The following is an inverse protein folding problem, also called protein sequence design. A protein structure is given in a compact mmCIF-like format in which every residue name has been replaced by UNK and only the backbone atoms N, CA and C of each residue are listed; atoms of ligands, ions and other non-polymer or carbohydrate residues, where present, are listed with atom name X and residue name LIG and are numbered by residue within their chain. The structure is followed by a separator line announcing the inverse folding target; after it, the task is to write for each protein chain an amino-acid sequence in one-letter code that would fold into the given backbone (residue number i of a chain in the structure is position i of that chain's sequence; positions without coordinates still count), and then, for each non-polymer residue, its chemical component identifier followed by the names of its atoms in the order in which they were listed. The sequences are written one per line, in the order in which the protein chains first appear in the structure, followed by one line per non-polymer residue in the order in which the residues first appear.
data_IF_126013981725
#
_entry.id   IF_126013981725
#
_cell.length_a   1.000
_cell.length_b   1.000
_cell.length_c   1.000
_cell.angle_alpha   90.00
_cell.angle_beta   90.00
_cell.angle_gamma   90.00
#
_symmetry.space_group_name_H-M   'P 1'
#
loop_
_entity.id
_entity.type
_entity.pdbx_description
1 polymer ?
#
# COMPACT_ATOMS: atom_id res chain seq x y z
N UNK A 1 47.47 -45.43 -10.39
CA UNK A 1 47.15 -45.99 -8.72
C UNK A 1 47.78 -45.20 -8.10
N UNK A 2 46.68 -45.22 -6.95
CA UNK A 2 46.73 -44.13 -5.93
C UNK A 2 45.47 -44.60 -5.02
N UNK A 3 44.42 -46.26 -4.12
CA UNK A 3 44.17 -46.28 -3.11
C UNK A 3 42.73 -45.19 -2.51
N UNK A 4 42.08 -46.46 -2.55
CA UNK A 4 41.09 -46.40 -1.87
C UNK A 4 41.29 -45.89 -0.49
N UNK A 5 40.35 -45.05 0.92
CA UNK A 5 39.73 -45.50 1.90
C UNK A 5 38.37 -44.75 1.88
N UNK A 6 37.48 -45.72 2.11
CA UNK A 6 35.66 -45.73 3.03
C UNK A 6 35.68 -45.63 3.97
N UNK A 7 34.77 -44.87 4.54
CA UNK A 7 34.43 -44.82 6.23
C UNK A 7 33.45 -43.97 6.30
N UNK A 8 32.87 -45.63 6.44
CA UNK A 8 31.61 -45.49 7.15
C UNK A 8 31.50 -45.01 8.80
N UNK A 9 30.59 -44.65 9.22
CA UNK A 9 29.99 -43.62 10.65
C UNK A 9 28.30 -43.83 10.69
N UNK A 10 27.91 -44.87 10.47
CA UNK A 10 27.42 -45.39 12.25
C UNK A 10 26.02 -44.51 12.61
N UNK A 11 25.11 -45.30 12.32
CA UNK A 11 23.48 -44.96 12.54
C UNK A 11 23.57 -44.76 14.46
N UNK A 12 23.11 -44.25 15.13
CA UNK A 12 22.75 -44.22 16.18
C UNK A 12 21.19 -43.82 16.81
N UNK A 13 21.01 -45.15 16.86
CA UNK A 13 19.27 -45.51 17.01
C UNK A 13 18.90 -44.77 18.80
N UNK A 14 18.52 -43.67 19.16
CA UNK A 14 17.76 -43.55 20.41
C UNK A 14 16.78 -44.46 20.61
N UNK A 15 17.13 -45.96 21.14
CA UNK A 15 16.10 -46.13 22.64
C UNK A 15 15.92 -45.20 23.34
N UNK A 16 14.07 -44.91 23.35
CA UNK A 16 13.51 -44.18 24.05
C UNK A 16 13.16 -45.36 24.96
N UNK A 17 13.54 -46.22 26.18
CA UNK A 17 12.71 -46.36 27.01
C UNK A 17 11.82 -46.31 27.58
N UNK A 18 10.17 -46.99 27.27
CA UNK A 18 8.91 -46.62 28.00
C UNK A 18 9.57 -46.51 29.43
N UNK A 19 8.93 -45.14 30.04
CA UNK A 19 8.26 -45.43 31.38
C UNK A 19 7.25 -44.98 31.22
N UNK A 20 5.90 -45.59 31.45
CA UNK A 20 4.83 -45.88 31.53
C UNK A 20 4.37 -45.17 33.01
N UNK A 21 3.84 -43.89 33.33
CA UNK A 21 3.30 -43.43 34.71
C UNK A 21 2.43 -42.47 33.53
N UNK A 22 0.75 -42.64 34.38
CA UNK A 22 -0.43 -41.87 34.18
C UNK A 22 -0.18 -40.57 34.77
N UNK A 23 -0.03 -39.48 34.17
CA UNK A 23 -1.07 -38.53 34.22
C UNK A 23 -0.40 -37.42 33.30
N UNK A 24 -1.67 -36.62 32.62
CA UNK A 24 -1.08 -35.40 31.77
C UNK A 24 -1.54 -35.65 30.16
N UNK A 25 -2.85 -35.36 30.23
CA UNK A 25 -4.05 -35.39 29.07
C UNK A 25 -4.00 -34.05 28.96
N UNK A 26 -3.49 -33.01 29.67
CA UNK A 26 -4.16 -31.72 29.87
C UNK A 26 -3.28 -31.24 28.39
N UNK A 27 -1.71 -31.01 28.27
CA UNK A 27 -1.51 -30.16 27.43
C UNK A 27 -1.43 -30.55 26.44
N UNK A 28 -1.54 -31.47 25.84
CA UNK A 28 -1.70 -31.93 24.37
C UNK A 28 -2.85 -30.87 23.71
N UNK A 29 -3.94 -30.58 24.70
CA UNK A 29 -5.11 -30.04 24.05
C UNK A 29 -4.80 -28.53 23.76
N UNK A 30 -3.94 -27.83 24.56
CA UNK A 30 -3.73 -26.68 24.35
C UNK A 30 -2.75 -26.75 22.99
N UNK A 31 -2.08 -27.28 22.98
CA UNK A 31 -1.35 -27.34 21.69
C UNK A 31 -2.14 -27.55 20.39
N UNK A 32 -2.69 -28.24 20.32
CA UNK A 32 -3.28 -28.80 18.95
C UNK A 32 -4.58 -27.55 18.80
N UNK A 33 -5.61 -26.70 20.13
CA UNK A 33 -6.24 -25.88 19.76
C UNK A 33 -5.26 -24.47 19.35
N UNK A 34 -4.02 -24.00 20.02
CA UNK A 34 -2.78 -22.95 18.77
C UNK A 34 -2.54 -23.54 17.68
N UNK A 35 -2.23 -24.54 17.26
CA UNK A 35 -1.82 -24.83 15.81
C UNK A 35 -3.42 -24.59 15.21
N UNK A 36 -5.00 -25.16 15.40
CA UNK A 36 -5.91 -25.04 14.73
C UNK A 36 -5.99 -23.53 14.82
N UNK A 37 -5.78 -22.52 15.53
CA UNK A 37 -6.09 -21.05 15.25
C UNK A 37 -5.19 -20.71 14.16
N UNK A 38 -4.12 -20.97 14.56
CA UNK A 38 -3.03 -20.64 13.34
C UNK A 38 -3.51 -20.56 12.25
N UNK A 39 -3.69 -21.83 11.85
CA UNK A 39 -4.15 -22.50 10.33
C UNK A 39 -5.41 -21.77 9.83
N UNK A 40 -6.46 -21.24 10.80
CA UNK A 40 -7.82 -20.48 10.47
C UNK A 40 -7.32 -19.12 10.15
N UNK A 41 -6.77 -18.61 10.55
CA UNK A 41 -5.55 -16.78 10.42
C UNK A 41 -4.83 -17.19 9.21
N UNK A 42 -4.07 -17.83 9.28
CA UNK A 42 -3.44 -17.48 7.88
C UNK A 42 -4.15 -18.16 6.62
N UNK A 43 -5.42 -18.87 6.70
CA UNK A 43 -6.29 -18.78 5.39
C UNK A 43 -6.82 -17.54 5.29
N UNK A 44 -7.54 -16.93 6.39
CA UNK A 44 -8.19 -15.69 6.03
C UNK A 44 -7.06 -14.77 5.20
N UNK A 45 -5.68 -14.77 5.84
CA UNK A 45 -4.93 -13.64 5.39
C UNK A 45 -4.58 -14.03 3.98
N UNK A 46 -4.91 -14.82 3.68
CA UNK A 46 -3.90 -15.61 1.71
C UNK A 46 -5.40 -14.86 1.19
N UNK A 47 -6.34 -15.05 1.88
CA UNK A 47 -7.50 -14.07 0.67
C UNK A 47 -7.18 -12.61 0.31
N UNK A 48 -6.79 -12.16 1.48
CA UNK A 48 -6.40 -10.63 1.67
C UNK A 48 -5.35 -10.49 0.73
N UNK A 49 -4.75 -11.35 0.28
CA UNK A 49 -3.58 -10.72 -1.07
C UNK A 49 -3.62 -11.03 -2.41
N UNK A 50 -5.02 -10.67 -2.73
CA UNK A 50 -4.68 -11.19 -4.20
C UNK A 50 -4.73 -9.34 -4.85
N UNK A 51 -3.82 -9.62 -5.41
CA UNK A 51 -3.36 -7.46 -6.33
C UNK A 51 -4.27 -8.12 -7.37
N UNK A 52 -4.67 -6.77 -8.23
CA UNK A 52 -5.58 -6.45 -9.35
C UNK A 52 -5.04 -5.25 -9.87
N UNK A 53 -4.28 -5.69 -10.86
CA UNK A 53 -3.55 -4.92 -12.10
C UNK A 53 -4.72 -3.95 -12.85
N UNK A 54 -4.16 -2.88 -13.28
CA UNK A 54 -5.08 -2.06 -13.87
C UNK A 54 -4.45 -0.59 -14.44
N UNK A 55 -4.49 -0.10 -14.95
CA UNK A 55 -4.33 1.70 -15.40
C UNK A 55 -5.45 2.45 -15.61
N UNK A 56 -5.44 3.72 -16.03
CA UNK A 56 -6.26 5.02 -15.80
C UNK A 56 -5.29 5.73 -17.13
N UNK A 57 -6.02 6.32 -18.02
CA UNK A 57 -5.74 7.39 -19.02
C UNK A 57 -6.08 8.77 -18.67
N UNK A 58 -5.32 9.71 -18.20
CA UNK A 58 -5.86 10.87 -17.91
C UNK A 58 -5.06 11.63 -19.09
N UNK A 59 -6.16 12.62 -19.49
CA UNK A 59 -6.08 13.67 -20.51
C UNK A 59 -5.41 14.94 -20.26
N UNK A 60 -4.65 15.96 -21.33
CA UNK A 60 -4.20 17.15 -20.96
C UNK A 60 -5.35 17.58 -21.83
N UNK A 61 -6.01 18.98 -21.32
CA UNK A 61 -7.13 19.43 -22.51
C UNK A 61 -6.09 21.07 -22.90
N UNK A 62 -4.92 21.55 -21.94
CA UNK A 62 -4.65 22.55 -22.27
C UNK A 62 -2.88 22.19 -22.23
N UNK A 63 -1.71 23.24 -22.71
CA UNK A 63 -0.27 22.81 -22.49
C UNK A 63 -0.09 24.09 -21.85
N UNK A 64 0.81 24.25 -20.65
CA UNK A 64 2.03 22.96 -20.89
C UNK A 64 1.59 22.03 -19.63
N UNK A 65 2.78 20.80 -19.59
CA UNK A 65 1.89 19.97 -18.69
C UNK A 65 1.92 19.66 -17.32
N UNK A 66 3.31 20.87 -16.92
CA UNK A 66 3.56 20.98 -15.76
C UNK A 66 2.30 22.20 -14.22
N UNK A 67 1.28 22.41 -15.19
CA UNK A 67 0.34 22.70 -14.58
C UNK A 67 -0.94 21.85 -14.30
N UNK A 68 -1.40 21.37 -12.97
CA UNK A 68 -2.37 20.55 -12.85
C UNK A 68 -3.76 20.68 -13.20
N UNK A 69 -4.17 21.72 -13.27
CA UNK A 69 -5.21 22.58 -13.77
C UNK A 69 -6.02 21.99 -15.00
N UNK A 70 -4.19 21.60 -15.99
CA UNK A 70 -4.55 21.49 -17.34
C UNK A 70 -4.55 19.67 -17.42
N UNK A 71 -5.01 19.13 -16.82
CA UNK A 71 -5.05 17.43 -16.73
C UNK A 71 -6.63 17.92 -16.46
N UNK A 72 -7.44 16.94 -17.16
CA UNK A 72 -8.87 16.70 -16.93
C UNK A 72 -8.82 15.80 -15.77
N UNK A 73 -9.73 15.43 -14.47
CA UNK A 73 -9.57 14.99 -13.47
C UNK A 73 -10.32 13.46 -14.16
N UNK A 74 -9.87 11.94 -13.52
CA UNK A 74 -10.48 10.88 -13.95
C UNK A 74 -10.57 10.06 -13.10
N UNK A 75 -12.26 9.61 -12.46
CA UNK A 75 -12.66 8.48 -11.54
C UNK A 75 -12.26 7.38 -11.86
N UNK A 76 -11.86 6.44 -11.16
CA UNK A 76 -11.58 5.51 -10.75
C UNK A 76 -11.99 4.25 -9.82
N UNK A 77 -12.15 3.17 -9.92
CA UNK A 77 -12.87 2.80 -8.40
C UNK A 77 -11.50 1.62 -8.29
N UNK A 78 -10.95 1.68 -6.64
CA UNK A 78 -10.12 0.41 -6.18
C UNK A 78 -10.68 -0.09 -5.19
N UNK A 79 -11.26 -1.01 -5.65
CA UNK A 79 -11.87 -2.25 -4.48
C UNK A 79 -13.28 -0.79 -4.00
N UNK A 80 -13.43 -1.23 -2.53
CA UNK A 80 -14.58 -0.23 -2.36
C UNK A 80 -14.12 1.57 -2.26
N UNK A 81 -13.78 1.62 -3.01
CA UNK A 81 -13.09 3.17 -2.72
C UNK A 81 -13.12 3.79 -4.31
N UNK A 82 -14.36 5.04 -4.23
CA UNK A 82 -14.02 5.72 -5.47
C UNK A 82 -12.78 6.68 -5.41
N UNK A 83 -12.09 6.62 -6.49
CA UNK A 83 -10.86 7.54 -6.90
C UNK A 83 -11.09 8.57 -7.67
N UNK A 84 -9.76 9.37 -7.25
CA UNK A 84 -9.90 10.76 -8.69
C UNK A 84 -8.45 10.61 -8.94
N UNK A 85 -8.32 10.37 -10.08
CA UNK A 85 -6.76 10.69 -10.33
C UNK A 85 -6.72 12.02 -11.71
N UNK A 86 -5.57 13.12 -10.56
CA UNK A 86 -5.79 14.74 -11.07
C UNK A 86 -4.13 15.18 -11.33
N UNK A 87 -4.15 16.27 -11.27
CA UNK A 87 -2.50 16.94 -11.35
C UNK A 87 -2.00 17.05 -12.06
N UNK A 88 -0.91 17.01 -11.66
CA UNK A 88 0.42 16.97 -12.96
C UNK A 88 0.41 15.62 -13.68
N UNK A 89 0.58 15.66 -14.79
CA UNK A 89 0.42 14.45 -15.47
C UNK A 89 -0.60 13.41 -15.28
N UNK A 90 -1.88 13.54 -14.40
CA UNK A 90 -2.59 12.68 -13.85
C UNK A 90 -1.84 12.43 -12.79
N UNK A 91 -0.97 12.58 -12.12
CA UNK A 91 0.03 11.74 -10.86
C UNK A 91 -0.50 12.02 -9.59
N UNK A 92 -1.67 12.61 -9.65
CA UNK A 92 -2.08 12.84 -8.07
C UNK A 92 -3.73 11.68 -8.14
N UNK A 93 -3.89 11.54 -6.72
CA UNK A 93 -5.04 10.76 -6.79
C UNK A 93 -5.24 10.81 -5.61
N UNK A 94 -6.76 10.97 -5.17
CA UNK A 94 -7.96 11.26 -3.82
C UNK A 94 -9.11 10.68 -3.82
N UNK A 95 -9.22 10.13 -2.51
CA UNK A 95 -11.07 9.85 -2.61
C UNK A 95 -11.87 10.65 -3.67
N UNK A 96 -13.04 10.41 -4.13
CA UNK A 96 -13.38 11.33 -4.91
C UNK A 96 -14.54 11.62 -3.88
N UNK A 97 -14.70 12.92 -4.06
CA UNK A 97 -16.30 13.70 -3.11
C UNK A 97 -15.66 13.25 -1.69
N UNK A 98 -15.17 12.37 -0.59
CA UNK A 98 -15.24 12.60 0.37
C UNK A 98 -16.08 11.98 1.04
N UNK A 99 -17.21 11.30 0.52
CA UNK A 99 -18.46 10.83 0.83
C UNK A 99 -18.76 9.99 1.84
N UNK A 100 -17.68 8.81 1.98
CA UNK A 100 -17.82 7.80 2.48
C UNK A 100 -16.23 7.38 3.81
N UNK A 101 -16.00 8.84 3.94
CA UNK A 101 -15.37 9.14 4.91
C UNK A 101 -13.69 8.32 4.87
N UNK A 102 -13.11 8.26 3.50
CA UNK A 102 -12.14 7.77 2.81
C UNK A 102 -10.78 9.04 2.72
N UNK A 103 -9.52 8.18 3.39
CA UNK A 103 -8.45 8.81 3.83
C UNK A 103 -7.57 8.65 2.70
N UNK A 104 -6.06 9.25 2.36
CA UNK A 104 -5.13 8.84 2.02
C UNK A 104 -3.77 9.07 2.98
N UNK A 105 -2.90 8.34 2.59
CA UNK A 105 -1.47 8.45 3.02
C UNK A 105 -0.31 7.70 2.43
N UNK A 106 0.87 7.67 2.42
CA UNK A 106 1.90 6.97 2.13
C UNK A 106 2.65 5.76 2.95
N UNK A 107 3.13 4.98 2.61
CA UNK A 107 4.22 4.19 3.19
C UNK A 107 5.26 3.68 2.51
N UNK A 108 6.21 2.65 3.03
CA UNK A 108 7.40 2.06 1.86
C UNK A 108 6.92 1.58 0.88
N UNK A 109 7.80 1.37 -0.28
CA UNK A 109 7.16 0.63 -1.14
C UNK A 109 6.89 -0.64 -1.23
N UNK A 110 7.94 -1.18 -0.38
CA UNK A 110 7.97 -2.87 -0.14
C UNK A 110 7.24 -3.59 0.18
N UNK A 111 6.06 -2.52 1.03
CA UNK A 111 5.22 -2.97 2.04
C UNK A 111 4.56 -4.46 1.26
N UNK A 112 3.48 -4.98 2.43
CA UNK A 112 2.36 -6.05 1.37
C UNK A 112 1.33 -6.36 2.33
N UNK A 113 0.57 -6.99 1.68
CA UNK A 113 -0.84 -7.27 1.86
C UNK A 113 -0.53 -8.11 3.47
N UNK A 114 0.72 -8.33 3.88
CA UNK A 114 0.67 -8.89 5.23
C UNK A 114 -0.10 -8.16 6.33
N UNK A 115 -0.34 -8.39 7.40
CA UNK A 115 -0.57 -8.28 8.55
C UNK A 115 -0.34 -6.38 9.10
N UNK A 116 -1.94 -6.12 8.30
CA UNK A 116 -1.92 -4.42 8.37
C UNK A 116 -1.82 -3.50 9.32
N UNK A 117 -2.46 -4.36 10.11
CA UNK A 117 -2.33 -3.64 11.96
C UNK A 117 -0.88 -3.42 12.16
N UNK A 118 -0.04 -4.51 12.10
CA UNK A 118 1.20 -4.29 12.94
C UNK A 118 2.09 -2.98 11.93
N UNK A 119 1.95 -2.25 10.98
CA UNK A 119 2.27 -2.00 10.07
C UNK A 119 1.32 -0.37 9.48
N UNK A 120 0.50 -0.79 10.09
CA UNK A 120 -0.99 0.91 9.73
C UNK A 120 -0.30 2.17 10.70
N UNK A 121 0.51 2.05 11.94
CA UNK A 121 1.23 2.99 12.81
C UNK A 121 1.84 3.83 12.26
N UNK A 122 2.65 3.32 11.16
CA UNK A 122 3.86 4.09 10.24
C UNK A 122 3.14 4.37 9.10
N UNK A 123 2.34 4.53 8.72
CA UNK A 123 1.33 5.16 7.50
C UNK A 123 1.77 6.52 7.97
N UNK A 124 2.54 7.20 6.95
CA UNK A 124 2.45 9.12 6.71
C UNK A 124 1.17 9.51 6.64
N UNK A 125 0.45 10.20 7.16
CA UNK A 125 -0.83 10.39 6.96
C UNK A 125 -0.49 12.14 5.77
N UNK A 126 -1.84 12.25 4.77
CA UNK A 126 -1.82 13.24 4.18
C UNK A 126 -2.47 14.70 4.98
N UNK A 127 -3.20 14.34 5.88
CA UNK A 127 -3.28 15.50 5.92
C UNK A 127 -2.73 15.91 7.75
N UNK A 128 -2.23 14.94 8.15
CA UNK A 128 -0.81 15.66 9.44
C UNK A 128 -0.32 16.84 9.45
N UNK A 129 -0.14 17.46 10.11
CA UNK A 129 0.87 18.35 10.31
C UNK A 129 1.79 18.72 9.80
N UNK A 130 2.08 19.43 8.11
CA UNK A 130 3.37 19.52 7.65
C UNK A 130 2.55 18.83 6.55
N UNK A 131 2.29 17.82 6.23
CA UNK A 131 1.41 17.06 4.71
C UNK A 131 1.03 17.10 4.14
N UNK A 132 0.09 18.36 4.06
CA UNK A 132 -0.54 18.74 3.22
C UNK A 132 -0.04 19.84 2.22
N UNK A 133 0.44 20.19 2.15
CA UNK A 133 1.20 21.43 0.99
C UNK A 133 0.11 22.26 1.02
N UNK A 134 0.50 23.09 -0.37
CA UNK A 134 -0.61 23.92 -1.12
C UNK A 134 -1.41 23.78 -2.05
N UNK A 135 -0.81 23.04 -2.43
CA UNK A 135 -1.51 22.15 -4.03
C UNK A 135 -1.82 20.64 -4.14
N UNK A 136 -2.98 20.64 -4.95
CA UNK A 136 -3.74 21.52 -5.25
C UNK A 136 -4.29 22.65 -4.95
N UNK A 137 -4.45 23.92 -5.42
CA UNK A 137 -4.68 25.41 -4.73
C UNK A 137 -6.07 25.36 -4.38
N UNK A 138 -7.23 24.38 -4.87
CA UNK A 138 -8.60 24.36 -4.91
C UNK A 138 -8.81 23.46 -3.52
N UNK A 139 -8.15 22.70 -3.49
CA UNK A 139 -8.57 21.62 -2.03
C UNK A 139 -6.72 21.02 -1.63
N UNK A 140 -5.87 21.27 -1.05
CA UNK A 140 -4.85 20.56 -1.09
C UNK A 140 -4.83 19.17 0.16
N UNK A 141 -6.07 18.69 0.44
CA UNK A 141 -6.22 18.16 1.58
C UNK A 141 -6.99 16.49 0.93
N UNK A 142 -6.19 15.64 1.41
CA UNK A 142 -6.89 14.24 1.37
C UNK A 142 -6.23 13.76 -0.47
N UNK A 143 -5.24 14.39 -0.98
CA UNK A 143 -4.73 13.84 -2.09
C UNK A 143 -3.02 13.75 -2.48
N UNK A 144 -2.53 12.79 -2.54
CA UNK A 144 -1.24 12.42 -2.75
C UNK A 144 -1.07 12.51 -4.37
N UNK A 145 0.44 13.28 -4.69
CA UNK A 145 0.98 13.31 -6.08
C UNK A 145 2.25 13.48 -5.40
N UNK A 146 3.06 14.30 -5.98
CA UNK A 146 4.39 14.67 -6.64
C UNK A 146 4.79 14.77 -4.35
N UNK A 147 5.65 14.11 -3.90
CA UNK A 147 6.10 14.67 -2.93
C UNK A 147 7.35 15.28 -2.70
N UNK A 148 7.10 16.61 -2.08
CA UNK A 148 7.05 17.94 -1.74
C UNK A 148 6.85 18.69 -3.15
N UNK A 149 8.15 20.04 -3.69
CA UNK A 149 7.41 20.54 -4.59
C UNK A 149 7.80 20.46 -5.74
N UNK A 150 7.22 21.15 -6.85
CA UNK A 150 7.66 20.81 -8.40
C UNK A 150 6.72 22.19 -9.06
N UNK A 151 7.69 22.54 -9.92
CA UNK A 151 7.51 23.85 -10.88
C UNK A 151 6.58 24.96 -9.91
N UNK A 152 7.39 25.34 -8.81
CA UNK A 152 6.80 26.24 -7.27
C UNK A 152 5.19 26.00 -6.94
N UNK A 153 5.01 24.78 -6.63
CA UNK A 153 3.53 24.09 -6.14
C UNK A 153 4.27 23.06 -5.50
N UNK A 154 3.99 23.39 -4.03
CA UNK A 154 4.20 22.69 -3.09
C UNK A 154 2.84 21.33 -2.82
N UNK A 155 2.78 20.32 -3.19
CA UNK A 155 2.09 18.88 -2.87
C UNK A 155 2.12 18.21 -1.21
N UNK A 156 3.14 19.06 -0.49
CA UNK A 156 3.81 18.00 0.76
C UNK A 156 4.55 16.76 0.51
N UNK A 157 3.63 15.52 1.56
CA UNK A 157 3.26 14.39 0.99
C UNK A 157 2.78 13.85 0.18
N UNK A 158 3.44 13.22 -0.40
CA UNK A 158 3.43 12.35 -1.90
C UNK A 158 4.43 11.30 -1.96
N UNK A 159 3.94 10.70 -3.33
CA UNK A 159 4.30 8.95 -3.75
C UNK A 159 5.30 8.58 -4.78
N UNK A 160 6.00 9.58 -5.50
CA UNK A 160 6.48 9.79 -6.84
C UNK A 160 7.61 11.24 -6.73
N UNK A 161 8.86 11.00 -7.19
CA UNK A 161 9.26 12.35 -7.36
C UNK A 161 9.11 12.59 -9.42
N UNK A 162 9.60 13.67 -9.67
CA UNK A 162 9.74 13.72 -10.93
C UNK A 162 10.92 14.96 -11.53
N UNK A 163 11.37 14.11 -12.25
CA UNK A 163 12.79 14.77 -12.66
C UNK A 163 13.10 16.00 -13.64
N UNK A 164 12.45 16.77 -14.37
CA UNK A 164 12.31 17.73 -14.69
C UNK A 164 13.20 17.92 -15.63
N UNK A 165 14.54 17.14 -16.31
CA UNK A 165 15.44 17.40 -17.04
C UNK A 165 15.11 15.92 -18.18
N UNK A 166 14.54 15.20 -17.46
CA UNK A 166 14.73 13.96 -18.07
C UNK A 166 12.82 13.48 -18.35
N UNK A 167 12.19 14.55 -17.54
CA UNK A 167 10.70 14.07 -17.77
C UNK A 167 10.35 12.50 -16.78
N UNK A 168 10.79 12.17 -16.01
CA UNK A 168 10.52 10.80 -15.99
C UNK A 168 9.94 11.07 -14.38
N UNK A 169 9.44 10.27 -14.27
CA UNK A 169 8.19 9.85 -13.04
C UNK A 169 8.34 8.88 -12.21
N UNK A 170 9.11 8.87 -11.14
CA UNK A 170 9.36 7.71 -10.38
C UNK A 170 8.57 7.12 -9.14
N UNK A 171 7.70 6.33 -9.11
CA UNK A 171 7.53 6.21 -7.53
C UNK A 171 7.89 5.76 -6.80
N UNK A 172 8.30 6.43 -5.76
CA UNK A 172 9.24 5.79 -4.46
C UNK A 172 8.56 5.01 -3.06
N UNK A 173 7.19 5.62 -3.10
CA UNK A 173 5.90 5.32 -2.01
C UNK A 173 4.79 4.38 -2.42
N UNK A 174 4.31 3.47 -1.30
CA UNK A 174 3.20 2.51 -2.13
C UNK A 174 2.21 4.08 -1.32
N UNK A 175 0.84 4.41 -1.89
CA UNK A 175 -0.15 4.38 -1.37
C UNK A 175 -1.13 3.97 -0.25
N UNK A 176 -1.34 4.24 1.07
CA UNK A 176 -2.68 3.73 1.43
C UNK A 176 -3.98 4.48 1.65
N UNK A 177 -4.89 3.65 1.22
CA UNK A 177 -5.87 4.64 0.91
C UNK A 177 -7.05 3.76 2.43
N UNK A 178 -7.30 4.38 3.44
CA UNK A 178 -8.10 3.96 4.34
C UNK A 178 -9.62 4.16 4.54
N UNK A 179 -10.52 3.76 4.97
CA UNK A 179 -12.19 4.17 5.20
C UNK A 179 -12.02 4.22 7.25
N UNK A 180 -12.39 5.57 7.71
CA UNK A 180 -12.43 5.40 8.91
C UNK A 180 -13.37 6.42 9.62
N UNK A 181 -13.73 7.26 10.61
CA UNK A 181 -14.50 7.82 11.62
C UNK A 181 -13.56 9.18 11.04
N UNK A 182 -14.23 10.41 10.09
CA UNK A 182 -13.80 11.44 9.89
C UNK A 182 -14.98 12.63 9.47
N UNK A 183 -14.66 13.84 9.84
CA UNK A 183 -15.90 14.78 9.10
C UNK A 183 -15.83 15.22 7.66
N UNK A 184 -14.70 15.37 7.40
CA UNK A 184 -14.54 15.85 5.99
C UNK A 184 -13.12 15.65 5.15
N UNK A 185 -12.98 16.10 4.19
CA UNK A 185 -11.64 15.85 3.15
C UNK A 185 -10.17 16.47 4.04
N UNK A 186 -10.52 17.44 5.47
CA UNK A 186 -9.46 18.35 6.03
C UNK A 186 -9.05 17.51 7.07
N UNK A 187 -9.86 16.34 7.47
CA UNK A 187 -10.29 15.48 8.78
C UNK A 187 -8.63 14.71 8.93
N UNK A 188 -7.74 15.06 9.94
CA UNK A 188 -6.88 14.26 10.46
C UNK A 188 -6.85 13.40 10.98
N UNK A 189 -6.67 11.70 10.61
CA UNK A 189 -7.58 10.49 11.47
C UNK A 189 -6.16 9.44 11.15
N UNK A 190 -6.50 8.31 11.60
CA UNK A 190 -5.36 7.32 12.40
C UNK A 190 -5.64 6.06 11.53
N UNK A 191 -4.88 6.07 10.95
CA UNK A 191 -5.16 4.45 9.87
C UNK A 191 -5.27 3.06 10.51
N UNK A 192 -4.77 3.49 11.67
CA UNK A 192 -4.51 1.85 12.65
C UNK A 192 -6.00 1.52 13.24
N UNK A 193 -7.53 2.69 12.87
CA UNK A 193 -8.68 2.52 13.13
C UNK A 193 -9.54 1.99 12.32
N UNK A 194 -9.11 2.09 11.05
CA UNK A 194 -9.51 2.22 9.47
C UNK A 194 -10.49 0.31 10.01
N UNK A 195 -11.65 0.63 9.06
CA UNK A 195 -12.69 -0.73 8.85
C UNK A 195 -12.84 -1.25 7.60
N UNK A 196 -11.44 -0.79 6.64
CA UNK A 196 -11.79 -1.20 5.43
C UNK A 196 -10.24 -0.39 4.76
N UNK A 197 -9.29 -0.84 4.26
CA UNK A 197 -8.15 -0.14 3.18
C UNK A 197 -7.51 -1.02 2.59
N UNK A 198 -6.98 -0.27 1.52
CA UNK A 198 -6.12 -0.47 0.26
C UNK A 198 -4.89 -0.16 0.11
N UNK A 199 -3.76 -1.24 -0.30
CA UNK A 199 -2.36 -0.55 -0.39
C UNK A 199 -2.00 -0.68 -2.52
N UNK A 200 -1.96 0.47 -2.72
CA UNK A 200 -2.04 0.89 -4.07
C UNK A 200 -0.14 1.31 -4.00
N UNK A 201 0.35 0.45 -5.71
CA UNK A 201 1.52 0.24 -6.08
C UNK A 201 1.19 0.71 -7.13
N UNK A 202 1.00 2.21 -7.46
CA UNK A 202 1.65 2.66 -9.09
C UNK A 202 3.04 1.98 -9.42
N UNK A 203 3.25 1.40 -10.60
CA UNK A 203 4.21 0.75 -11.64
C UNK A 203 4.57 1.64 -12.10
N UNK A 204 4.02 3.02 -12.86
CA UNK A 204 4.57 3.43 -14.18
C UNK A 204 3.59 5.01 -14.21
N UNK A 205 4.24 6.11 -14.76
CA UNK A 205 3.62 7.29 -15.31
C UNK A 205 3.84 6.98 -16.06
N UNK A 206 3.07 7.44 -17.43
CA UNK A 206 3.71 7.44 -19.13
C UNK A 206 3.22 8.66 -19.26
N UNK A 207 4.09 9.64 -19.19
CA UNK A 207 3.53 10.97 -19.57
C UNK A 207 3.36 11.15 -21.46
N UNK A 208 2.75 11.36 -21.65
CA UNK A 208 2.53 11.65 -23.25
C UNK A 208 2.30 12.43 -23.52
N UNK A 209 2.34 13.59 -24.37
CA UNK A 209 1.88 15.05 -25.39
C UNK A 209 0.76 15.52 -24.98
N UNK A 210 -0.66 14.25 -25.15
CA UNK A 210 -1.71 15.29 -24.87
C UNK A 210 -2.39 14.09 -24.01
N UNK A 211 -1.96 13.18 -23.20
CA UNK A 211 -2.05 12.29 -21.89
C UNK A 211 -1.42 11.58 -21.60
N UNK A 212 -1.48 11.11 -20.31
CA UNK A 212 -0.90 10.40 -19.40
C UNK A 212 -1.32 8.93 -19.13
N UNK A 213 -0.52 8.14 -19.01
CA UNK A 213 -1.07 6.43 -18.23
C UNK A 213 -0.10 6.44 -17.36
N UNK A 214 -1.38 6.18 -16.16
CA UNK A 214 -0.72 5.91 -14.48
C UNK A 214 -1.29 4.31 -14.21
N UNK A 215 -0.02 3.36 -14.45
CA UNK A 215 -0.39 1.72 -14.06
C UNK A 215 -0.12 1.52 -13.01
N UNK A 216 -0.99 0.65 -11.97
CA UNK A 216 -1.04 0.24 -10.59
C UNK A 216 -1.48 -0.84 -10.23
N UNK A 217 -1.13 -1.40 -9.21
CA UNK A 217 -1.94 -2.78 -8.60
C UNK A 217 -2.03 -2.66 -7.84
N UNK A 218 -3.46 -3.22 -6.77
CA UNK A 218 -3.53 -2.70 -5.59
C UNK A 218 -4.20 -4.04 -5.02
N UNK A 219 -4.62 -4.39 -3.34
CA UNK A 219 -4.96 -5.04 -2.78
C UNK A 219 -5.75 -4.22 -1.40
N UNK A 220 -6.47 -5.54 -1.19
CA UNK A 220 -7.03 -4.96 -0.38
C UNK A 220 -6.57 -5.83 1.35
N UNK A 221 -6.03 -4.91 2.47
CA UNK A 221 -5.34 -4.67 3.42
C UNK A 221 -5.84 -5.19 4.97
N UNK A 222 -7.16 -4.15 4.63
CA UNK A 222 -8.07 -4.26 5.84
C UNK A 222 -9.39 -4.37 5.47
#
# INVERSE_FOLDING_TARGET
MKKIILSIIALAAISITSCSSDDQTADSQALAKEQQISSATKKSALVLCSSTSTSVTVNRWQAPSSVDANWTPVAATIGGVNVQWEGIYGGSIRPAGNTDQWYVGTIDLDQTCADYDLWSGTIAVKNDTGNVGTAPASDPYNVLGYDGSISGSNYGLGYYSYNITTHVMTPAKAIVIWKTSGTNSQSITDPTTATEAYLVKVTGIAPGASSSTISYNWTQVK
#
